data_IF_444724587368
#
_entry.id   IF_444724587368
#
_cell.length_a   1.000
_cell.length_b   1.000
_cell.length_c   1.000
_cell.angle_alpha   90.00
_cell.angle_beta   90.00
_cell.angle_gamma   90.00
#
_symmetry.space_group_name_H-M   'P 1'
#
loop_
_entity.id
_entity.type
_entity.pdbx_description
1 polymer ?
#
# COMPACT_ATOMS: atom_id res chain seq x y z
N UNK A 1 -4.44 34.27 4.82
CA UNK A 1 -4.45 33.35 4.16
C UNK A 1 -3.01 32.40 4.38
N UNK A 2 -3.10 31.55 5.35
CA UNK A 2 -1.96 30.55 5.71
C UNK A 2 -1.54 29.63 4.83
N UNK A 3 -0.34 29.57 4.27
CA UNK A 3 -0.15 28.42 3.17
C UNK A 3 0.28 27.38 4.38
N UNK A 4 0.02 26.18 3.75
CA UNK A 4 0.75 24.85 4.29
C UNK A 4 2.14 24.21 3.75
N UNK A 5 2.80 24.25 4.28
CA UNK A 5 4.18 23.21 3.88
C UNK A 5 4.48 22.03 4.72
N UNK A 6 5.44 21.22 4.01
CA UNK A 6 5.61 19.94 4.76
C UNK A 6 5.32 18.66 4.16
N UNK A 7 5.10 17.57 4.87
CA UNK A 7 4.43 16.56 4.26
C UNK A 7 3.15 16.46 4.20
N UNK A 8 2.74 16.70 2.65
CA UNK A 8 1.27 16.65 2.65
C UNK A 8 0.49 15.44 2.03
N UNK A 9 1.49 14.71 1.63
CA UNK A 9 1.22 13.00 1.24
C UNK A 9 1.73 11.82 2.28
N UNK A 10 0.89 11.47 2.31
CA UNK A 10 2.00 9.84 3.12
C UNK A 10 1.85 8.63 2.08
N UNK A 11 2.69 7.92 1.57
CA UNK A 11 2.68 6.55 1.06
C UNK A 11 2.85 5.52 2.05
N UNK A 12 2.25 4.02 1.34
CA UNK A 12 2.65 2.96 1.79
C UNK A 12 2.11 2.00 0.93
N UNK A 13 3.31 1.04 0.92
CA UNK A 13 2.77 -0.05 0.07
C UNK A 13 2.05 -1.01 1.18
N UNK A 14 1.29 -2.38 0.89
CA UNK A 14 0.91 -3.26 1.25
C UNK A 14 2.18 -4.15 1.51
N UNK A 15 1.93 -5.23 1.92
CA UNK A 15 2.53 -5.98 2.64
C UNK A 15 4.57 -6.00 2.36
N UNK A 16 4.36 -4.14 2.17
CA UNK A 16 6.17 -4.16 2.30
C UNK A 16 6.10 -2.78 3.51
N UNK A 17 5.29 -1.98 3.86
CA UNK A 17 5.57 -0.94 4.76
C UNK A 17 4.71 -1.19 6.20
N UNK A 18 4.67 -2.47 6.65
CA UNK A 18 3.81 -2.57 7.79
C UNK A 18 5.31 -3.37 8.70
N UNK A 19 4.39 -3.16 10.31
CA UNK A 19 5.46 -3.54 11.01
C UNK A 19 5.31 -4.61 11.45
N UNK A 20 5.96 -4.44 12.63
CA UNK A 20 5.49 -6.48 14.01
C UNK A 20 4.36 -6.83 14.00
N UNK A 21 3.76 -6.00 13.90
CA UNK A 21 2.04 -6.31 14.40
C UNK A 21 1.32 -6.57 13.01
N UNK A 22 1.58 -5.83 11.81
CA UNK A 22 0.65 -6.03 10.59
C UNK A 22 0.53 -4.60 10.48
N UNK A 23 0.91 -3.70 11.01
CA UNK A 23 -0.08 -2.41 10.17
C UNK A 23 1.26 -1.57 9.50
N UNK A 24 0.82 -1.31 8.27
CA UNK A 24 1.17 0.15 7.06
C UNK A 24 1.11 0.96 8.23
N UNK A 25 2.59 2.12 8.18
CA UNK A 25 2.93 3.04 8.61
C UNK A 25 3.59 4.16 7.77
N UNK A 26 3.05 5.17 7.89
CA UNK A 26 3.54 6.35 7.24
C UNK A 26 3.48 7.26 8.09
N UNK A 27 4.25 8.62 7.82
CA UNK A 27 4.54 10.01 8.84
C UNK A 27 4.90 10.81 8.45
N UNK A 28 5.06 12.23 8.74
CA UNK A 28 5.13 13.53 8.10
C UNK A 28 5.25 14.54 9.31
N UNK A 29 5.64 15.90 9.05
CA UNK A 29 5.19 17.12 9.46
C UNK A 29 4.95 17.89 8.82
N UNK A 30 3.81 18.89 9.13
CA UNK A 30 3.40 19.81 8.59
C UNK A 30 3.64 21.43 9.15
N UNK A 31 3.75 22.39 8.96
CA UNK A 31 3.90 23.09 9.31
C UNK A 31 3.11 24.21 8.31
N UNK A 32 2.56 25.61 9.13
CA UNK A 32 1.87 26.72 8.09
C UNK A 32 2.35 28.13 8.51
N UNK A 33 2.71 29.11 7.22
CA UNK A 33 3.16 30.59 7.11
C UNK A 33 1.83 31.21 6.95
N UNK A 34 1.73 32.25 8.20
CA UNK A 34 0.58 33.42 8.21
C UNK A 34 1.10 34.72 8.67
N UNK A 35 1.21 35.22 7.93
CA UNK A 35 1.94 37.17 7.97
C UNK A 35 3.30 36.84 8.06
N UNK A 36 4.15 36.06 7.28
CA UNK A 36 5.38 36.10 6.96
C UNK A 36 5.91 35.13 8.30
N UNK A 37 5.18 34.41 9.02
CA UNK A 37 5.87 33.60 10.05
C UNK A 37 5.45 32.06 9.45
N UNK A 38 6.46 31.71 10.41
CA UNK A 38 5.95 29.74 10.45
C UNK A 38 6.08 29.05 11.77
N UNK A 39 4.67 28.16 11.75
CA UNK A 39 4.10 27.79 12.68
C UNK A 39 4.31 26.03 12.83
N UNK A 40 4.26 25.47 13.63
CA UNK A 40 4.28 24.07 13.89
C UNK A 40 2.91 23.66 14.57
N UNK A 41 2.17 24.36 15.36
CA UNK A 41 1.34 24.34 16.07
C UNK A 41 0.06 23.68 15.39
N UNK A 42 -0.47 22.65 15.70
CA UNK A 42 -1.95 22.07 15.17
C UNK A 42 -2.47 22.19 16.44
N UNK A 43 -3.95 21.36 16.13
CA UNK A 43 -5.25 20.84 16.91
C UNK A 43 -4.47 19.16 16.62
N UNK A 44 -4.79 18.54 18.29
CA UNK A 44 -4.65 16.98 18.15
C UNK A 44 -5.37 16.45 18.06
N UNK A 45 -5.48 15.40 17.22
CA UNK A 45 -6.47 14.54 16.90
C UNK A 45 -6.41 13.37 15.92
N UNK A 46 -7.01 12.56 16.35
CA UNK A 46 -7.23 11.14 16.07
C UNK A 46 -8.21 11.12 14.73
N UNK A 47 -8.12 10.79 13.42
CA UNK A 47 -9.41 10.94 12.57
C UNK A 47 -9.24 9.47 11.73
N UNK A 48 -10.37 8.80 11.98
CA UNK A 48 -11.04 7.56 11.48
C UNK A 48 -11.10 7.79 10.39
N UNK A 49 -10.10 6.86 9.11
CA UNK A 49 -10.78 6.90 7.71
C UNK A 49 -11.72 5.19 7.39
N UNK A 50 -11.87 5.00 5.90
CA UNK A 50 -11.89 4.15 5.64
C UNK A 50 -11.09 2.82 6.12
N UNK A 51 -9.73 3.11 5.79
CA UNK A 51 -8.59 1.91 5.55
C UNK A 51 -7.66 2.03 7.15
N UNK A 52 -7.71 3.37 7.74
CA UNK A 52 -6.54 3.35 8.49
C UNK A 52 -6.87 4.88 9.33
N UNK A 53 -6.34 5.07 10.16
CA UNK A 53 -6.15 6.49 11.03
C UNK A 53 -5.26 7.14 11.20
N UNK A 54 -5.71 8.59 11.16
CA UNK A 54 -4.41 9.92 10.73
C UNK A 54 -4.34 10.22 12.63
N UNK A 55 -3.49 10.13 13.00
CA UNK A 55 -3.15 11.19 14.33
C UNK A 55 -2.45 12.32 13.83
N UNK A 56 -3.01 13.55 14.70
CA UNK A 56 -2.04 14.83 14.31
C UNK A 56 -1.71 15.06 15.55
N UNK A 57 -0.51 15.48 15.57
CA UNK A 57 0.31 15.65 17.12
C UNK A 57 0.09 17.62 16.83
N UNK A 58 0.40 18.32 18.28
CA UNK A 58 0.39 19.40 18.40
C UNK A 58 1.81 20.12 17.40
N UNK A 59 2.91 19.21 17.57
CA UNK A 59 3.57 20.18 16.93
C UNK A 59 3.89 19.64 15.20
N UNK A 60 3.17 19.55 14.53
CA UNK A 60 2.71 19.51 13.21
C UNK A 60 2.95 17.59 12.77
N UNK A 61 3.22 17.11 13.78
CA UNK A 61 3.92 15.49 13.35
C UNK A 61 2.35 15.05 13.19
N UNK A 62 2.42 13.96 11.98
CA UNK A 62 1.13 13.75 11.75
C UNK A 62 1.41 12.00 11.76
N UNK A 63 0.96 10.97 12.11
CA UNK A 63 1.18 9.47 11.79
C UNK A 63 -0.17 9.16 11.14
N UNK A 64 0.17 7.84 10.13
CA UNK A 64 -0.91 7.19 9.59
C UNK A 64 -0.65 5.48 9.90
N UNK A 65 -1.93 4.95 10.57
CA UNK A 65 -1.59 3.44 10.75
C UNK A 65 -3.04 3.28 9.76
N UNK A 66 -2.56 1.90 9.16
CA UNK A 66 -4.02 1.07 8.65
C UNK A 66 -3.22 -0.48 8.50
N UNK A 67 -4.81 -1.68 9.24
CA UNK A 67 -4.13 -2.60 9.22
C UNK A 67 -4.12 -3.27 7.83
N UNK A 68 -2.82 -3.58 7.43
CA UNK A 68 -2.54 -5.02 6.31
C UNK A 68 -3.47 -6.12 5.66
N UNK A 69 -4.00 -6.38 7.05
CA UNK A 69 -4.84 -7.69 6.44
C UNK A 69 -6.55 -7.60 6.32
N UNK A 70 -6.69 -5.73 6.15
CA UNK A 70 -7.96 -5.81 5.63
C UNK A 70 -7.90 -6.30 4.20
N UNK A 71 -9.04 -6.73 3.84
CA UNK A 71 -9.57 -7.83 2.58
C UNK A 71 -9.29 -6.30 1.16
N UNK A 72 -9.42 -4.91 1.64
CA UNK A 72 -9.43 -4.07 0.57
C UNK A 72 -8.11 -3.56 0.21
N UNK A 73 -7.42 -3.64 1.11
CA UNK A 73 -5.76 -3.78 0.87
C UNK A 73 -5.33 -4.50 0.29
N UNK A 74 -5.35 -5.78 0.26
CA UNK A 74 -5.12 -7.17 0.08
C UNK A 74 -5.26 -7.31 -1.42
N UNK A 75 -6.65 -6.99 -1.43
CA UNK A 75 -7.14 -6.96 -3.00
C UNK A 75 -6.09 -5.99 -4.08
N UNK A 76 -5.55 -5.02 -3.73
CA UNK A 76 -4.95 -4.33 -4.58
C UNK A 76 -3.63 -5.06 -5.49
N UNK A 77 -3.80 -4.71 -6.47
CA UNK A 77 -2.92 -4.99 -7.91
C UNK A 77 -1.61 -4.59 -7.71
N UNK A 78 -0.62 -4.76 -8.68
CA UNK A 78 0.54 -3.82 -9.30
C UNK A 78 -0.29 -2.92 -9.94
N UNK A 79 0.24 -1.44 -9.48
CA UNK A 79 -0.43 -0.25 -9.64
C UNK A 79 -1.70 0.16 -9.23
N UNK A 80 -2.36 -0.54 -8.37
CA UNK A 80 -3.73 -0.33 -7.81
C UNK A 80 -3.32 0.61 -6.91
N UNK A 81 -4.00 1.68 -6.31
CA UNK A 81 -3.69 2.38 -4.83
C UNK A 81 -5.58 2.53 -4.44
N UNK A 82 -5.02 2.89 -3.40
CA UNK A 82 -6.54 3.04 -2.26
C UNK A 82 -5.88 4.60 -1.78
N UNK A 83 -6.88 5.37 -1.48
CA UNK A 83 -7.00 7.11 -1.52
C UNK A 83 -7.44 7.42 0.28
N UNK A 84 -6.70 8.16 0.80
CA UNK A 84 -7.84 8.68 1.78
C UNK A 84 -7.20 10.18 2.29
N UNK A 85 -8.30 11.00 2.60
CA UNK A 85 -8.34 12.28 2.70
C UNK A 85 -8.47 12.70 3.61
N UNK A 86 -7.55 13.31 4.90
CA UNK A 86 -7.60 14.21 6.14
C UNK A 86 -8.04 15.37 6.32
N UNK A 87 -8.81 15.88 6.83
CA UNK A 87 -8.50 16.76 7.20
C UNK A 87 -8.34 17.68 8.63
N UNK A 88 -7.31 18.17 9.04
CA UNK A 88 -6.63 19.04 10.33
C UNK A 88 -6.62 20.40 10.37
N UNK A 89 -6.39 20.63 11.95
CA UNK A 89 -6.72 22.14 11.53
C UNK A 89 -5.24 22.57 12.69
N UNK A 90 -4.91 23.81 12.23
CA UNK A 90 -3.74 24.58 12.85
C UNK A 90 -4.37 25.64 14.02
N UNK A 91 -3.93 25.69 14.79
CA UNK A 91 -4.63 26.76 16.04
C UNK A 91 -4.74 28.15 15.81
N UNK A 92 -4.75 28.35 14.65
CA UNK A 92 -4.96 29.80 14.28
C UNK A 92 -6.36 29.66 13.13
N UNK A 93 -6.81 28.38 13.20
CA UNK A 93 -8.24 28.23 12.40
C UNK A 93 -8.40 27.67 11.21
N UNK A 94 -7.29 27.72 10.43
CA UNK A 94 -7.34 26.93 8.99
C UNK A 94 -7.17 25.63 8.84
N UNK A 95 -7.59 25.21 8.02
CA UNK A 95 -7.99 23.91 7.84
C UNK A 95 -6.81 23.24 6.46
N UNK A 96 -6.09 22.30 6.65
CA UNK A 96 -5.33 21.79 5.94
C UNK A 96 -5.66 20.35 5.65
N UNK A 97 -5.16 19.92 4.49
CA UNK A 97 -5.78 18.36 4.30
C UNK A 97 -4.10 17.61 3.86
N UNK A 98 -4.48 16.38 4.44
CA UNK A 98 -3.29 15.35 4.15
C UNK A 98 -3.96 14.84 3.12
N UNK A 99 -3.11 13.51 2.06
CA UNK A 99 -3.58 12.87 1.48
C UNK A 99 -2.86 11.63 1.97
N UNK A 100 -3.84 10.19 2.11
CA UNK A 100 -3.02 9.01 2.09
C UNK A 100 -3.29 7.99 0.56
N UNK A 101 -1.95 7.45 0.53
CA UNK A 101 -1.93 6.47 -0.97
C UNK A 101 -1.74 5.46 -0.50
N UNK A 102 -2.53 4.14 -0.43
CA UNK A 102 -2.01 3.02 -0.25
C UNK A 102 -1.77 2.06 -1.69
N UNK A 103 -0.55 1.74 -2.24
CA UNK A 103 -0.35 1.05 -3.42
C UNK A 103 -0.01 -0.43 -3.25
N UNK A 104 -0.99 -0.88 -4.01
CA UNK A 104 -0.67 -2.75 -4.26
C UNK A 104 0.51 -2.72 -4.20
N UNK A 105 1.28 -4.36 -4.12
CA UNK A 105 2.24 -4.78 -4.35
C UNK A 105 1.97 -5.45 -5.51
N UNK A 106 2.76 -5.79 -6.79
CA UNK A 106 2.60 -6.40 -7.41
C UNK A 106 2.47 -7.77 -7.17
N UNK A 107 1.33 -8.41 -7.04
CA UNK A 107 1.45 -9.89 -6.85
C UNK A 107 1.81 -10.43 -7.88
N UNK A 108 3.32 -11.24 -7.50
CA UNK A 108 4.28 -11.53 -7.74
C UNK A 108 3.43 -13.25 -8.61
N UNK A 109 2.92 -13.64 -9.37
CA UNK A 109 2.11 -14.82 -9.87
C UNK A 109 2.65 -16.23 -8.83
N UNK A 110 1.67 -16.25 -7.78
CA UNK A 110 2.08 -17.43 -7.08
C UNK A 110 1.42 -18.90 -8.10
N UNK A 111 1.69 -19.11 -8.56
CA UNK A 111 1.09 -20.14 -9.46
C UNK A 111 2.15 -21.23 -8.16
N UNK A 112 1.17 -21.46 -6.91
CA UNK A 112 1.40 -22.70 -6.12
C UNK A 112 0.30 -23.57 -6.65
N UNK A 113 0.75 -23.98 -7.95
CA UNK A 113 0.32 -25.25 -8.37
C UNK A 113 1.12 -25.93 -7.89
N UNK A 114 0.74 -27.26 -7.75
CA UNK A 114 2.09 -28.32 -7.71
C UNK A 114 1.88 -28.84 -9.27
N UNK A 115 2.89 -27.90 -9.96
CA UNK A 115 3.14 -28.48 -11.36
C UNK A 115 4.07 -29.71 -11.39
N UNK A 116 3.31 -30.21 -10.69
CA UNK A 116 4.17 -31.70 -11.18
C UNK A 116 3.44 -32.28 -12.51
N UNK A 117 3.83 -32.10 -13.15
CA UNK A 117 3.70 -32.81 -14.40
C UNK A 117 4.79 -34.43 -14.00
N UNK A 118 3.69 -35.28 -13.64
CA UNK A 118 4.40 -36.35 -13.46
C UNK A 118 5.01 -36.78 -15.02
N UNK A 119 6.68 -36.44 -15.34
CA UNK A 119 6.50 -37.02 -16.81
C UNK A 119 7.61 -38.24 -16.21
N UNK A 120 6.44 -39.45 -16.20
CA UNK A 120 6.83 -40.81 -16.81
C UNK A 120 7.64 -40.68 -17.98
N UNK A 121 8.86 -40.74 -17.53
CA UNK A 121 9.94 -41.21 -18.66
C UNK A 121 9.70 -42.63 -18.78
N UNK A 122 8.73 -43.19 -19.83
CA UNK A 122 8.63 -44.57 -20.10
C UNK A 122 9.74 -45.24 -20.44
N UNK A 123 10.84 -45.87 -19.97
CA UNK A 123 11.23 -46.93 -20.08
C UNK A 123 11.17 -47.44 -21.74
N UNK A 124 11.80 -46.75 -22.56
CA UNK A 124 11.58 -47.86 -23.81
C UNK A 124 12.50 -47.14 -25.00
N UNK A 125 14.06 -47.13 -24.87
CA UNK A 125 14.93 -46.82 -25.70
C UNK A 125 14.63 -47.58 -27.13
N UNK A 126 14.51 -47.20 -28.13
CA UNK A 126 14.65 -47.07 -29.17
C UNK A 126 16.97 -46.50 -29.78
N UNK A 127 16.71 -47.63 -30.91
CA UNK A 127 18.69 -47.38 -30.32
C UNK A 127 18.84 -46.40 -31.69
N UNK A 128 17.90 -45.81 -31.99
CA UNK A 128 18.17 -44.19 -32.35
C UNK A 128 17.99 -42.98 -32.06
N UNK A 129 17.50 -42.69 -31.08
CA UNK A 129 17.41 -41.60 -29.89
C UNK A 129 16.50 -40.38 -30.26
N UNK A 130 14.72 -40.46 -31.11
CA UNK A 130 14.22 -39.55 -31.49
C UNK A 130 12.63 -39.78 -30.77
N UNK A 131 12.59 -38.44 -30.21
CA UNK A 131 10.97 -38.48 -29.60
C UNK A 131 10.05 -37.98 -30.26
N UNK A 132 9.07 -38.91 -30.68
CA UNK A 132 7.70 -37.86 -31.71
C UNK A 132 6.46 -37.57 -30.24
N UNK A 133 6.18 -36.86 -30.88
CA UNK A 133 4.73 -36.18 -29.98
C UNK A 133 3.46 -36.12 -30.28
N UNK A 134 2.68 -37.13 -30.18
CA UNK A 134 1.71 -37.20 -30.79
C UNK A 134 -0.09 -36.89 -29.92
N UNK A 135 -0.11 -35.79 -29.62
CA UNK A 135 -0.51 -35.39 -28.38
C UNK A 135 -1.79 -34.39 -29.17
N UNK A 136 -3.02 -34.55 -29.02
CA UNK A 136 -4.27 -33.95 -29.85
C UNK A 136 -5.16 -32.99 -28.45
N UNK A 137 -4.98 -31.51 -28.74
CA UNK A 137 -5.81 -31.04 -28.00
C UNK A 137 -7.25 -30.91 -28.46
N UNK A 138 -8.27 -31.28 -27.04
CA UNK A 138 -9.68 -30.79 -26.99
C UNK A 138 -9.69 -29.98 -25.83
N UNK A 139 -10.37 -28.82 -26.22
CA UNK A 139 -10.86 -28.08 -25.24
C UNK A 139 -12.81 -27.58 -25.79
N UNK A 140 -13.23 -27.87 -24.39
CA UNK A 140 -14.86 -27.21 -25.01
C UNK A 140 -15.51 -25.71 -25.39
#
# INVERSE_FOLDING_TARGET
MSILNGDTTGLVTEDVDYDGDGFLETNGQLSYTTDGETFLNFTPAALSGTYGTLTMSHNGYWSYEADNSQAAIQDLGYGDYLQESFTVSSVDGSSHTIQIDIEGQGNGIWISGDDIGHVTEDLDYDYDGVLQTDGFLSAS
#
